data_IF_298015859510
#
_entry.id   IF_298015859510
#
_cell.length_a   1.000
_cell.length_b   1.000
_cell.length_c   1.000
_cell.angle_alpha   90.00
_cell.angle_beta   90.00
_cell.angle_gamma   90.00
#
_symmetry.space_group_name_H-M   'P 1'
#
loop_
_entity.id
_entity.type
_entity.pdbx_description
1 polymer ?
#
# COMPACT_ATOMS: atom_id res chain seq x y z
N UNK A 1 7.47 -11.60 2.32
CA UNK A 1 6.27 -11.26 2.02
C UNK A 1 6.56 -10.04 0.66
N UNK A 2 6.37 -10.51 -0.56
CA UNK A 2 6.58 -9.79 -1.60
C UNK A 2 5.51 -8.78 -2.00
N UNK A 3 4.47 -8.30 -1.89
CA UNK A 3 3.27 -7.53 -2.34
C UNK A 3 3.57 -6.35 -1.53
N UNK A 4 3.68 -6.45 0.11
CA UNK A 4 4.00 -5.40 0.86
C UNK A 4 5.19 -4.79 0.80
N UNK A 5 6.54 -5.89 0.77
CA UNK A 5 7.55 -4.84 0.42
C UNK A 5 7.84 -4.15 -1.23
N UNK A 6 7.19 -4.73 -2.01
CA UNK A 6 7.18 -3.81 -3.35
C UNK A 6 6.18 -2.31 -3.38
N UNK A 7 4.81 -2.51 -2.22
CA UNK A 7 4.40 -1.19 -1.93
C UNK A 7 5.34 -0.30 -1.15
N UNK A 8 5.86 -1.10 0.10
CA UNK A 8 6.93 -0.03 0.75
C UNK A 8 7.86 0.44 -0.06
N UNK A 9 9.01 -0.18 -0.65
CA UNK A 9 9.54 0.10 -1.98
C UNK A 9 9.08 1.30 -2.73
N UNK A 10 8.32 1.13 -3.05
CA UNK A 10 6.81 1.87 -4.08
C UNK A 10 6.90 3.40 -3.23
N UNK A 11 6.29 3.31 -2.09
CA UNK A 11 6.18 4.68 -1.16
C UNK A 11 7.28 5.50 -0.97
N UNK A 12 8.63 4.74 -0.48
CA UNK A 12 9.92 5.05 -0.14
C UNK A 12 10.55 6.16 -1.19
N UNK A 13 10.38 5.32 -2.37
CA UNK A 13 11.11 5.98 -3.88
C UNK A 13 9.73 7.14 -3.80
N UNK A 14 9.03 7.32 -3.83
CA UNK A 14 7.84 8.94 -4.07
C UNK A 14 8.30 9.70 -2.62
N UNK A 15 9.36 9.02 -2.05
CA UNK A 15 9.49 9.88 -0.51
C UNK A 15 7.98 10.01 0.22
N UNK A 16 7.31 9.15 0.37
CA UNK A 16 6.41 9.08 1.43
C UNK A 16 6.77 8.73 2.09
N UNK A 17 6.59 9.09 3.71
CA UNK A 17 6.72 8.30 4.75
C UNK A 17 5.55 7.35 5.21
N UNK A 18 6.13 6.36 5.62
CA UNK A 18 4.83 5.17 5.91
C UNK A 18 5.98 4.20 6.66
N UNK A 19 4.52 3.39 7.35
CA UNK A 19 4.81 2.82 8.68
C UNK A 19 4.56 1.11 8.00
N UNK A 20 5.39 -0.15 8.41
CA UNK A 20 5.17 -1.60 7.67
C UNK A 20 4.52 -2.13 8.71
N UNK A 21 4.24 -3.35 8.76
CA UNK A 21 4.29 -4.42 9.88
C UNK A 21 3.30 -4.21 10.37
N UNK A 22 1.72 -3.17 9.98
CA UNK A 22 0.51 -3.12 10.31
C UNK A 22 0.04 -3.78 10.35
N UNK A 23 -0.80 -5.19 11.34
CA UNK A 23 -1.70 -6.21 11.61
C UNK A 23 -0.85 -7.58 10.28
N UNK A 24 0.60 -7.33 10.53
CA UNK A 24 1.47 -8.29 10.03
C UNK A 24 2.18 -7.42 8.21
N UNK A 25 0.66 -7.50 7.51
CA UNK A 25 1.19 -7.11 6.57
C UNK A 25 0.50 -5.71 5.50
N UNK A 26 0.13 -5.04 6.31
CA UNK A 26 -0.33 -3.73 6.12
C UNK A 26 0.65 -2.69 6.63
N UNK A 27 0.27 -1.70 5.46
CA UNK A 27 0.87 -0.69 5.24
C UNK A 27 0.44 0.98 5.65
N UNK A 28 0.86 1.70 6.02
CA UNK A 28 0.20 3.03 6.42
C UNK A 28 0.84 4.06 6.27
N UNK A 29 0.31 5.22 4.74
CA UNK A 29 1.36 5.97 4.00
C UNK A 29 0.81 7.44 4.48
N UNK A 30 1.74 8.60 4.82
CA UNK A 30 1.16 9.80 5.10
C UNK A 30 1.98 10.52 3.95
N UNK A 31 0.73 11.22 3.69
CA UNK A 31 0.99 12.41 2.98
C UNK A 31 0.53 13.79 3.11
N UNK A 32 1.57 14.20 4.04
CA UNK A 32 1.29 15.51 4.74
C UNK A 32 1.20 16.66 3.56
N UNK A 33 0.05 17.77 3.92
CA UNK A 33 -0.54 18.71 3.00
C UNK A 33 0.40 19.63 3.56
N UNK A 34 -0.15 21.51 3.28
CA UNK A 34 0.90 22.38 3.32
C UNK A 34 0.01 22.67 4.93
N UNK A 35 -1.64 22.61 5.01
CA UNK A 35 -2.19 23.45 5.68
C UNK A 35 -2.71 22.25 6.99
N UNK A 36 -2.87 23.14 8.10
CA UNK A 36 -4.26 22.22 8.93
C UNK A 36 -5.23 21.82 7.71
N UNK A 37 -5.51 20.67 7.62
CA UNK A 37 -6.76 20.99 6.98
C UNK A 37 -7.03 19.30 7.47
N UNK A 38 -8.73 19.05 7.45
CA UNK A 38 -9.47 17.55 7.38
C UNK A 38 -8.06 16.46 6.78
N UNK A 39 -8.17 15.41 7.76
CA UNK A 39 -7.62 14.48 6.98
C UNK A 39 -8.32 13.18 6.17
N UNK A 40 -7.74 12.84 4.99
CA UNK A 40 -8.62 12.21 4.13
C UNK A 40 -8.01 10.90 3.99
N UNK A 41 -8.37 9.56 4.70
CA UNK A 41 -7.84 7.85 4.67
C UNK A 41 -8.52 7.00 3.24
N UNK A 42 -7.85 6.81 2.30
CA UNK A 42 -8.13 5.98 1.00
C UNK A 42 -7.10 4.36 1.79
N UNK A 43 -8.07 3.98 1.12
CA UNK A 43 -7.78 2.11 1.62
C UNK A 43 -7.48 1.72 0.61
N UNK A 44 -6.70 0.81 0.18
CA UNK A 44 -7.17 -0.25 -0.99
C UNK A 44 -6.15 -1.70 0.00
N UNK A 45 -6.69 -3.14 -0.86
CA UNK A 45 -6.10 -4.17 -0.05
C UNK A 45 -5.41 -4.97 -0.90
N UNK A 46 -4.56 -5.63 -0.81
CA UNK A 46 -3.06 -6.27 -1.43
C UNK A 46 -3.19 -7.54 -1.42
N UNK A 47 -4.35 -8.35 -1.45
CA UNK A 47 -4.42 -9.69 -1.39
C UNK A 47 -5.08 -10.09 -2.52
N UNK A 48 -4.61 -11.38 -2.74
CA UNK A 48 -5.37 -12.02 -4.09
C UNK A 48 -6.01 -13.50 -3.36
N UNK A 49 -7.30 -13.63 -4.54
CA UNK A 49 -7.64 -14.94 -4.35
C UNK A 49 -6.91 -15.97 -4.51
N UNK A 50 -6.76 -17.35 -3.96
CA UNK A 50 -5.81 -18.66 -4.15
C UNK A 50 -6.66 -19.30 -5.42
N UNK A 51 -6.41 -18.65 -6.76
CA UNK A 51 -7.06 -19.39 -7.50
C UNK A 51 -6.24 -19.35 -9.42
N UNK A 52 -6.72 -20.58 -9.69
CA UNK A 52 -5.70 -20.27 -11.00
C UNK A 52 -6.54 -19.22 -12.35
N UNK A 53 -5.92 -18.24 -12.66
CA UNK A 53 -6.35 -17.29 -13.93
C UNK A 53 -6.70 -18.25 -15.09
N UNK A 54 -7.80 -18.06 -15.70
CA UNK A 54 -7.99 -18.63 -16.60
C UNK A 54 -8.57 -17.52 -17.77
N UNK A 55 -8.26 -16.55 -17.81
CA UNK A 55 -8.35 -15.48 -18.88
C UNK A 55 -7.24 -15.74 -20.01
N UNK A 56 -6.15 -16.55 -19.88
CA UNK A 56 -5.55 -16.59 -20.57
C UNK A 56 -4.93 -14.89 -20.90
N UNK A 57 -5.15 -13.81 -20.04
CA UNK A 57 -4.15 -12.40 -20.66
C UNK A 57 -2.92 -12.52 -19.91
N UNK A 58 -2.24 -12.01 -20.25
CA UNK A 58 -0.64 -10.98 -19.68
C UNK A 58 -0.97 -10.92 -18.14
#
# INVERSE_FOLDING_TARGET
MRTAALVAQTLGNLGIEHQTGVGRTGIVGHIRGRKAAPMLLIRADMDALPMQEQTGLP
#
